data_IF_519023093088
#
_entry.id   IF_519023093088
#
_cell.length_a   1.000
_cell.length_b   1.000
_cell.length_c   1.000
_cell.angle_alpha   90.00
_cell.angle_beta   90.00
_cell.angle_gamma   90.00
#
_symmetry.space_group_name_H-M   'P 1'
#
loop_
_entity.id
_entity.type
_entity.pdbx_description
1 polymer ?
#
# COMPACT_ATOMS: atom_id res chain seq x y z
N UNK A 1 -19.00 -0.28 -0.71
CA UNK A 1 -19.04 0.61 0.80
C UNK A 1 -17.61 1.62 0.68
N UNK A 2 -16.88 1.38 -0.51
CA UNK A 2 -15.55 2.36 -0.58
C UNK A 2 -15.87 3.44 -1.51
N UNK A 3 -16.72 3.70 -2.34
CA UNK A 3 -16.54 4.56 -3.27
C UNK A 3 -18.10 5.71 -2.92
N UNK A 4 -18.57 5.30 -1.69
CA UNK A 4 -19.40 6.43 -1.11
C UNK A 4 -18.77 7.44 -0.17
N UNK A 5 -17.32 7.29 0.29
CA UNK A 5 -16.59 7.98 0.88
C UNK A 5 -16.03 8.80 -0.04
N UNK A 6 -15.29 8.51 -1.05
CA UNK A 6 -14.62 9.43 -2.28
C UNK A 6 -15.24 10.15 -2.88
N UNK A 7 -16.74 10.24 -3.13
CA UNK A 7 -17.12 11.21 -3.26
C UNK A 7 -17.99 12.31 -2.71
N UNK A 8 -17.57 12.05 -1.02
CA UNK A 8 -17.96 13.30 -0.39
C UNK A 8 -16.48 14.30 -0.12
N UNK A 9 -15.70 13.61 -0.57
CA UNK A 9 -14.53 14.64 -0.63
C UNK A 9 -14.38 15.61 -1.59
N UNK A 10 -14.51 15.62 -2.49
CA UNK A 10 -14.84 15.81 -3.94
C UNK A 10 -15.94 17.22 -3.94
N UNK A 11 -16.68 17.19 -3.10
CA UNK A 11 -17.79 17.91 -2.88
C UNK A 11 -17.51 19.26 -2.47
N UNK A 12 -16.32 19.46 -1.27
CA UNK A 12 -15.86 20.76 -0.62
C UNK A 12 -14.54 21.45 -0.91
N UNK A 13 -13.99 21.29 -2.57
CA UNK A 13 -13.22 22.23 -3.25
C UNK A 13 -13.47 22.06 -4.21
N UNK A 14 -14.56 23.25 -4.60
CA UNK A 14 -14.14 23.99 -5.97
C UNK A 14 -15.24 25.46 -5.71
N UNK A 15 -14.66 26.79 -6.51
CA UNK A 15 -15.41 27.87 -5.73
C UNK A 15 -16.28 28.20 -6.32
N UNK A 16 -17.72 28.25 -6.61
CA UNK A 16 -18.54 28.84 -7.65
C UNK A 16 -18.88 30.44 -7.71
N UNK A 17 -17.87 30.84 -9.07
CA UNK A 17 -18.28 32.03 -9.25
C UNK A 17 -19.57 32.67 -10.00
N UNK A 18 -20.31 32.83 -9.53
CA UNK A 18 -21.76 33.41 -10.12
C UNK A 18 -22.46 35.35 -9.56
N UNK A 19 -22.39 36.03 -10.44
CA UNK A 19 -22.83 37.36 -9.79
C UNK A 19 -24.45 37.45 -9.39
N UNK A 20 -25.15 38.10 -8.73
CA UNK A 20 -26.10 38.79 -8.76
C UNK A 20 -26.39 39.69 -7.47
N UNK A 21 -26.78 40.70 -8.13
CA UNK A 21 -27.36 42.16 -7.68
C UNK A 21 -28.24 42.10 -6.43
N UNK A 22 -27.52 42.91 -5.01
CA UNK A 22 -28.77 43.11 -4.56
C UNK A 22 -28.57 43.73 -3.01
N UNK A 23 -28.83 44.27 -2.60
CA UNK A 23 -28.41 45.60 -1.14
C UNK A 23 -29.55 44.93 0.04
N UNK A 24 -28.68 44.52 1.11
CA UNK A 24 -29.37 45.37 1.96
C UNK A 24 -28.26 45.26 3.80
N UNK A 25 -28.01 45.96 4.30
CA UNK A 25 -27.47 46.57 5.20
C UNK A 25 -27.59 45.07 6.37
N UNK A 26 -26.44 45.05 6.74
CA UNK A 26 -25.89 44.97 8.38
C UNK A 26 -24.57 45.15 8.58
N UNK A 27 -23.72 45.88 9.14
CA UNK A 27 -22.42 45.31 9.46
C UNK A 27 -22.53 45.03 11.27
N UNK A 28 -22.55 43.77 11.45
CA UNK A 28 -21.65 43.10 12.62
C UNK A 28 -20.46 42.92 13.04
N UNK A 29 -20.02 43.68 13.57
CA UNK A 29 -19.03 44.36 14.41
C UNK A 29 -18.17 42.93 15.38
N UNK A 30 -17.10 42.59 14.83
CA UNK A 30 -15.95 42.74 15.82
C UNK A 30 -14.47 43.22 15.39
N UNK A 31 -14.10 44.42 16.39
CA UNK A 31 -13.06 45.22 16.25
C UNK A 31 -12.17 44.63 16.67
N UNK A 32 -11.00 44.90 15.93
CA UNK A 32 -9.74 45.08 16.70
C UNK A 32 -9.67 46.75 17.24
N UNK A 33 -9.20 46.73 18.58
CA UNK A 33 -9.21 47.80 19.35
C UNK A 33 -7.56 48.25 19.35
N UNK A 34 -7.01 48.52 17.98
CA UNK A 34 -6.02 49.56 17.89
C UNK A 34 -6.15 50.70 17.42
N UNK A 35 -5.98 52.00 18.34
CA UNK A 35 -5.82 53.31 18.05
C UNK A 35 -6.07 54.26 18.81
N UNK A 36 -4.88 55.07 19.12
CA UNK A 36 -4.77 56.57 19.73
C UNK A 36 -5.29 56.80 21.08
N UNK A 37 -3.98 57.38 21.73
CA UNK A 37 -3.83 58.46 22.61
C UNK A 37 -2.57 58.98 22.22
N UNK A 38 -2.72 60.75 21.74
CA UNK A 38 -2.29 61.27 21.16
C UNK A 38 -2.75 62.55 20.78
N UNK A 39 -3.19 63.51 21.87
CA UNK A 39 -3.47 65.05 21.39
C UNK A 39 -4.75 65.05 22.04
N UNK A 40 -5.05 65.82 23.33
CA UNK A 40 -5.99 66.85 23.48
C UNK A 40 -5.24 67.73 24.09
N UNK A 41 -5.22 68.88 24.02
CA UNK A 41 -4.99 70.11 24.71
C UNK A 41 -5.79 70.84 24.64
N UNK A 42 -6.79 70.86 25.73
CA UNK A 42 -7.59 72.14 25.94
C UNK A 42 -7.37 73.04 27.26
N UNK A 43 -7.16 74.75 26.36
CA UNK A 43 -6.78 75.91 26.67
C UNK A 43 -8.57 75.88 27.93
N UNK A 44 -8.24 76.33 29.06
CA UNK A 44 -9.28 77.00 29.34
C UNK A 44 -9.37 78.62 30.48
N UNK A 45 -9.14 79.10 29.51
CA UNK A 45 -9.15 80.84 30.20
C UNK A 45 -10.36 80.84 30.63
N UNK A 46 -10.30 81.45 32.05
CA UNK A 46 -11.76 82.43 32.49
C UNK A 46 -10.63 83.43 33.20
N UNK A 47 -11.06 84.65 33.04
CA UNK A 47 -10.25 85.80 33.70
C UNK A 47 -11.67 86.17 34.90
N UNK A 48 -10.62 86.45 35.95
CA UNK A 48 -10.88 87.67 36.77
C UNK A 48 -12.31 87.62 37.56
N UNK A 49 -12.43 87.66 39.06
CA UNK A 49 -13.09 88.64 39.47
C UNK A 49 -12.62 88.65 40.85
N UNK A 50 -11.99 89.96 40.66
CA UNK A 50 -11.65 90.80 42.13
C UNK A 50 -12.82 91.00 42.93
N UNK A 51 -13.06 90.79 44.40
CA UNK A 51 -13.45 91.72 45.43
C UNK A 51 -13.69 90.43 46.65
N UNK A 52 -12.84 90.92 47.90
CA UNK A 52 -13.80 90.56 49.40
C UNK A 52 -12.59 90.13 50.08
N UNK A 53 -12.17 90.59 50.90
CA UNK A 53 -11.11 90.68 52.16
C UNK A 53 -11.88 90.16 53.17
N UNK A 54 -12.38 88.93 53.61
CA UNK A 54 -13.04 88.46 54.83
C UNK A 54 -12.33 87.39 55.87
N UNK A 55 -11.81 87.81 56.60
CA UNK A 55 -11.21 87.15 57.69
C UNK A 55 -11.94 86.71 58.98
N UNK A 56 -12.50 85.45 58.53
CA UNK A 56 -13.46 84.84 59.42
C UNK A 56 -12.72 82.89 59.51
N UNK A 57 -12.00 82.85 60.00
CA UNK A 57 -11.55 81.36 61.12
C UNK A 57 -11.81 80.35 60.05
N UNK A 58 -10.58 79.79 59.26
CA UNK A 58 -10.35 78.66 58.53
C UNK A 58 -9.04 77.83 59.03
N UNK A 59 -9.40 77.13 59.78
CA UNK A 59 -8.29 76.36 59.90
C UNK A 59 -8.75 74.87 60.74
N UNK A 60 -9.54 73.96 60.17
CA UNK A 60 -9.79 72.79 60.67
C UNK A 60 -10.16 71.74 59.55
N UNK A 61 -10.89 72.88 58.43
CA UNK A 61 -11.37 71.70 56.67
C UNK A 61 -10.26 71.87 55.90
N UNK A 62 -9.01 72.42 55.87
CA UNK A 62 -8.31 72.87 55.11
C UNK A 62 -7.06 71.47 54.97
N UNK A 63 -6.69 71.49 56.28
CA UNK A 63 -5.93 69.80 56.64
C UNK A 63 -5.78 68.83 56.06
N UNK A 64 -7.27 68.46 56.59
CA UNK A 64 -8.29 67.28 56.20
C UNK A 64 -8.21 67.03 54.42
N UNK A 65 -8.48 68.14 53.77
CA UNK A 65 -8.66 68.08 52.36
C UNK A 65 -7.06 67.93 51.51
N UNK A 66 -6.01 68.28 52.35
CA UNK A 66 -4.39 68.17 51.89
C UNK A 66 -4.11 66.93 52.22
N UNK A 67 -4.71 66.32 53.68
CA UNK A 67 -4.18 64.66 53.78
C UNK A 67 -4.51 63.88 52.84
N UNK A 68 -6.20 63.97 52.23
CA UNK A 68 -6.55 62.82 51.27
C UNK A 68 -5.95 62.84 49.99
N UNK A 69 -5.12 64.20 49.75
CA UNK A 69 -4.84 64.80 48.56
C UNK A 69 -3.27 63.74 48.29
N UNK A 70 -2.47 64.06 49.44
CA UNK A 70 -1.42 63.47 49.05
C UNK A 70 -1.82 61.21 49.74
N UNK A 71 -2.54 61.05 50.03
CA UNK A 71 -2.79 59.99 49.97
C UNK A 71 -3.43 59.47 48.78
N UNK A 72 -4.05 60.23 47.78
CA UNK A 72 -4.35 59.54 46.62
C UNK A 72 -3.41 59.60 45.99
N UNK A 73 -2.11 60.48 45.66
CA UNK A 73 -0.35 60.32 45.27
C UNK A 73 -0.14 59.76 45.44
N UNK A 74 0.20 59.24 46.85
CA UNK A 74 0.46 58.10 46.67
C UNK A 74 0.18 56.81 46.11
N UNK A 75 -1.32 56.63 46.61
CA UNK A 75 -1.94 55.39 45.44
C UNK A 75 -1.65 55.44 44.15
N UNK A 76 -2.01 56.90 43.29
CA UNK A 76 -1.46 56.70 42.15
C UNK A 76 -0.26 56.72 41.72
N UNK A 77 1.15 57.02 42.50
CA UNK A 77 2.50 56.57 42.49
C UNK A 77 2.48 55.14 42.51
N UNK A 78 1.74 54.32 43.40
CA UNK A 78 1.56 52.60 43.60
C UNK A 78 0.79 52.42 42.11
N UNK A 79 -0.15 52.85 41.65
CA UNK A 79 -0.90 52.86 40.36
C UNK A 79 0.13 52.61 39.42
N UNK A 80 0.92 53.81 39.19
CA UNK A 80 1.43 53.86 37.92
C UNK A 80 2.69 52.84 38.11
N UNK A 81 3.52 52.27 38.67
CA UNK A 81 4.62 51.68 39.25
C UNK A 81 4.12 50.05 39.22
N UNK A 82 3.16 49.60 39.05
CA UNK A 82 2.07 48.72 38.94
C UNK A 82 2.15 48.56 37.44
N UNK A 83 1.37 49.23 37.34
CA UNK A 83 1.49 49.48 35.78
C UNK A 83 2.36 49.45 34.67
N UNK A 84 2.99 50.02 34.94
CA UNK A 84 4.75 49.69 34.50
C UNK A 84 4.78 48.26 34.78
N UNK A 85 4.82 47.88 36.07
CA UNK A 85 5.26 46.31 36.08
C UNK A 85 4.60 45.64 35.11
N UNK A 86 3.43 45.60 35.08
CA UNK A 86 2.63 44.96 34.31
C UNK A 86 2.44 44.94 32.69
N UNK A 87 2.88 46.41 32.18
CA UNK A 87 3.47 46.38 30.95
C UNK A 87 4.33 45.90 30.57
N UNK A 88 5.40 45.84 31.18
CA UNK A 88 6.72 44.77 31.11
C UNK A 88 6.27 42.96 30.88
N UNK A 89 5.57 42.87 31.75
CA UNK A 89 4.69 41.28 31.93
C UNK A 89 4.09 41.13 31.02
N UNK A 90 3.60 42.08 30.53
CA UNK A 90 2.53 42.21 28.80
C UNK A 90 3.61 42.00 27.70
N UNK A 91 4.47 42.84 27.54
CA UNK A 91 5.66 43.21 26.27
C UNK A 91 6.46 41.29 26.41
N UNK A 92 6.38 40.69 27.45
CA UNK A 92 7.34 39.64 27.96
C UNK A 92 6.32 37.97 27.28
N UNK A 93 4.87 38.25 27.64
CA UNK A 93 4.06 37.45 27.11
C UNK A 93 4.02 37.50 25.95
N UNK A 94 4.24 38.79 25.11
CA UNK A 94 3.68 39.48 23.50
C UNK A 94 5.08 38.36 22.73
N UNK A 95 6.63 38.60 23.31
CA UNK A 95 7.82 37.62 23.12
C UNK A 95 7.44 36.31 23.08
N UNK A 96 6.97 35.92 24.36
CA UNK A 96 6.16 34.86 24.21
C UNK A 96 5.59 33.84 22.99
N UNK A 97 4.54 34.77 23.09
CA UNK A 97 3.30 34.52 21.99
C UNK A 97 3.99 34.01 20.66
N UNK A 98 4.84 35.65 20.37
CA UNK A 98 5.34 35.39 18.68
C UNK A 98 6.73 34.40 18.70
N UNK A 99 7.26 33.82 19.81
CA UNK A 99 8.03 32.85 19.95
C UNK A 99 7.34 31.44 19.77
N UNK A 100 6.13 31.23 20.12
CA UNK A 100 5.29 29.63 20.05
C UNK A 100 4.50 30.18 18.86
N UNK A 101 4.26 31.39 17.97
CA UNK A 101 3.60 31.23 16.62
C UNK A 101 4.92 30.46 15.75
N UNK A 102 6.19 30.93 15.94
CA UNK A 102 7.23 30.72 14.52
C UNK A 102 7.60 29.01 15.42
N UNK A 103 7.58 28.66 16.08
CA UNK A 103 7.71 27.39 16.52
C UNK A 103 6.74 26.51 16.11
N UNK A 104 5.16 26.89 16.04
CA UNK A 104 4.78 26.46 15.49
C UNK A 104 4.47 26.18 14.44
N UNK A 105 4.89 27.22 13.25
CA UNK A 105 4.91 27.49 11.82
C UNK A 105 6.04 25.88 11.36
N UNK A 106 7.33 26.11 11.88
CA UNK A 106 7.92 25.62 11.96
C UNK A 106 7.46 23.87 12.06
N UNK A 107 7.06 23.46 12.78
CA UNK A 107 6.28 22.18 13.02
C UNK A 107 5.23 21.94 12.27
N UNK A 108 4.68 22.70 11.48
CA UNK A 108 3.67 22.56 10.52
C UNK A 108 4.05 22.37 9.53
N UNK A 109 5.66 23.18 8.99
CA UNK A 109 6.03 22.87 7.83
C UNK A 109 6.61 21.62 7.78
N UNK A 110 7.73 20.96 8.91
CA UNK A 110 8.25 19.54 9.33
C UNK A 110 7.28 18.71 8.91
N UNK A 111 5.86 18.56 9.56
CA UNK A 111 4.63 17.84 9.46
C UNK A 111 4.59 17.78 7.53
N UNK A 112 4.22 18.63 6.98
CA UNK A 112 3.87 18.95 5.72
C UNK A 112 5.15 18.75 4.57
N UNK A 113 6.23 18.47 5.78
CA UNK A 113 7.72 18.20 4.39
C UNK A 113 7.68 16.23 4.38
N UNK A 114 7.75 15.98 6.04
CA UNK A 114 7.46 14.30 5.84
C UNK A 114 6.07 13.87 5.53
N UNK A 115 5.00 14.26 5.06
CA UNK A 115 3.92 14.23 4.66
C UNK A 115 4.58 13.81 3.32
N UNK A 116 4.53 14.68 2.90
CA UNK A 116 5.15 14.71 1.30
C UNK A 116 5.94 14.35 1.03
N UNK A 117 7.28 14.03 1.56
CA UNK A 117 8.11 12.66 1.85
C UNK A 117 7.48 11.64 1.53
N UNK A 118 6.63 11.19 2.64
CA UNK A 118 5.99 9.68 2.29
C UNK A 118 5.12 9.35 1.40
N UNK A 119 4.37 10.45 0.93
CA UNK A 119 3.41 10.01 -0.22
C UNK A 119 4.01 9.97 -1.21
N UNK A 120 5.21 10.47 -1.31
CA UNK A 120 6.01 10.85 -3.24
C UNK A 120 6.84 9.32 -2.63
N UNK A 121 7.21 8.86 -1.86
CA UNK A 121 7.98 7.72 -1.74
C UNK A 121 6.43 6.58 -1.87
N UNK A 122 5.24 6.34 -1.01
CA UNK A 122 4.55 5.60 -1.69
C UNK A 122 3.76 5.56 -2.89
N UNK A 123 4.17 7.15 -3.47
CA UNK A 123 3.36 7.25 -4.94
C UNK A 123 4.44 6.13 -5.75
N UNK A 124 5.88 6.19 -6.14
CA UNK A 124 7.02 5.47 -6.36
C UNK A 124 6.73 3.75 -6.19
N UNK A 125 6.84 3.60 -4.91
CA UNK A 125 6.73 2.04 -4.66
C UNK A 125 5.05 1.71 -5.42
N UNK A 126 3.85 2.26 -5.66
CA UNK A 126 2.77 1.95 -6.26
C UNK A 126 3.29 1.85 -7.97
N UNK A 127 3.92 3.03 -8.81
CA UNK A 127 4.19 2.78 -9.75
C UNK A 127 5.22 1.96 -10.23
N UNK A 128 5.92 1.08 -8.97
CA UNK A 128 6.92 -0.01 -9.90
C UNK A 128 6.54 -1.08 -9.42
N UNK A 129 5.25 -1.30 -8.49
CA UNK A 129 4.49 -2.11 -8.07
C UNK A 129 3.49 -2.48 -9.49
N UNK A 130 2.82 -1.78 -9.97
CA UNK A 130 2.13 -1.22 -11.31
C UNK A 130 3.00 -2.22 -12.68
N UNK A 131 4.22 -1.62 -12.79
CA UNK A 131 5.27 -1.73 -13.41
C UNK A 131 5.59 -3.31 -13.68
N UNK A 132 5.59 -3.86 -12.51
CA UNK A 132 5.72 -5.71 -12.43
C UNK A 132 4.61 -6.43 -12.97
N UNK A 133 3.74 -5.94 -12.15
CA UNK A 133 2.78 -6.43 -12.41
C UNK A 133 2.42 -6.27 -14.05
N UNK A 134 2.59 -5.47 -14.82
CA UNK A 134 1.95 -5.24 -16.36
C UNK A 134 3.04 -6.26 -16.98
N UNK A 135 4.53 -6.21 -16.91
CA UNK A 135 5.47 -7.28 -17.01
C UNK A 135 5.17 -8.65 -17.13
N UNK A 136 4.68 -9.21 -15.97
CA UNK A 136 3.83 -10.29 -15.52
C UNK A 136 2.66 -10.50 -16.26
N UNK A 137 2.02 -9.47 -16.43
CA UNK A 137 0.42 -9.83 -17.06
C UNK A 137 1.13 -9.77 -18.85
N UNK A 138 2.17 -9.32 -19.20
CA UNK A 138 2.88 -9.40 -20.66
C UNK A 138 3.48 -10.50 -20.95
N UNK A 139 4.37 -11.01 -20.43
CA UNK A 139 5.03 -12.51 -20.13
C UNK A 139 3.81 -13.62 -19.99
N UNK A 140 2.95 -13.64 -19.27
CA UNK A 140 1.96 -14.63 -19.21
C UNK A 140 0.72 -14.96 -20.59
N UNK A 141 0.73 -13.89 -20.96
CA UNK A 141 -0.33 -13.14 -22.22
C UNK A 141 0.65 -13.87 -23.26
N UNK A 142 2.01 -13.21 -23.32
CA UNK A 142 2.59 -14.07 -24.35
C UNK A 142 2.76 -15.66 -24.51
N UNK A 143 2.85 -16.32 -23.40
CA UNK A 143 3.17 -17.66 -23.44
C UNK A 143 2.06 -18.40 -23.38
N UNK A 144 0.76 -17.82 -22.91
CA UNK A 144 -0.69 -18.43 -23.22
C UNK A 144 -1.11 -18.13 -24.43
N UNK A 145 -0.34 -17.25 -25.60
CA UNK A 145 -0.06 -17.45 -27.01
C UNK A 145 0.17 -18.47 -27.65
N UNK A 146 1.34 -18.50 -27.24
CA UNK A 146 2.51 -19.52 -27.39
C UNK A 146 1.62 -20.97 -27.53
N UNK A 147 1.26 -21.18 -26.45
CA UNK A 147 0.59 -22.76 -26.28
C UNK A 147 -0.32 -22.83 -26.81
N UNK A 148 -1.38 -21.56 -27.49
CA UNK A 148 -2.34 -21.91 -27.91
C UNK A 148 -2.08 -22.14 -29.47
N UNK A 149 -1.08 -21.86 -29.91
CA UNK A 149 -0.79 -21.63 -31.08
C UNK A 149 -0.31 -23.46 -31.32
N UNK A 150 0.20 -23.79 -30.40
CA UNK A 150 1.05 -25.31 -30.40
C UNK A 150 -0.14 -26.22 -30.41
N UNK A 151 -1.60 -25.55 -29.50
CA UNK A 151 -2.36 -26.58 -29.69
C UNK A 151 -2.90 -26.35 -30.52
N UNK A 152 -2.88 -25.66 -31.71
CA UNK A 152 -3.67 -25.94 -33.08
C UNK A 152 -2.58 -26.46 -33.93
N UNK A 153 -1.67 -26.02 -33.98
CA UNK A 153 -0.64 -26.80 -34.68
C UNK A 153 -0.96 -28.51 -34.30
N UNK A 154 -0.41 -28.46 -33.40
CA UNK A 154 -0.67 -30.56 -33.13
C UNK A 154 -2.14 -30.66 -33.22
N UNK A 155 -3.09 -29.30 -33.28
CA UNK A 155 -4.57 -30.34 -33.80
C UNK A 155 -5.03 -30.54 -35.21
N UNK A 156 -3.60 -29.86 -35.73
CA UNK A 156 -3.60 -30.22 -37.40
C UNK A 156 -2.87 -31.40 -37.87
N UNK A 157 -2.06 -31.50 -36.97
CA UNK A 157 -1.10 -32.64 -37.42
C UNK A 157 -1.81 -33.95 -36.79
N UNK A 158 -2.75 -33.72 -35.78
CA UNK A 158 -3.42 -34.65 -35.11
C UNK A 158 -4.68 -35.35 -36.28
N UNK A 159 -5.36 -34.38 -37.13
CA UNK A 159 -6.13 -34.29 -37.75
C UNK A 159 -5.71 -35.25 -39.22
N UNK A 160 -4.67 -35.10 -39.39
CA UNK A 160 -4.00 -35.42 -40.64
C UNK A 160 -3.35 -37.02 -40.19
N UNK A 161 -2.80 -37.14 -39.40
CA UNK A 161 -2.82 -38.34 -38.82
C UNK A 161 -3.82 -39.71 -39.08
N UNK A 162 -5.06 -38.87 -38.52
CA UNK A 162 -6.37 -39.56 -38.05
C UNK A 162 -6.92 -39.48 -39.83
N UNK A 163 -6.67 -38.64 -40.88
CA UNK A 163 -7.02 -39.42 -42.11
C UNK A 163 -6.18 -40.33 -43.04
N UNK A 164 -4.64 -40.05 -42.64
CA UNK A 164 -3.96 -41.36 -43.16
C UNK A 164 -3.95 -42.35 -42.54
N UNK A 165 -4.46 -42.81 -41.09
CA UNK A 165 -5.21 -43.85 -40.74
C UNK A 165 -6.70 -44.21 -41.61
N UNK A 166 -7.41 -43.87 -41.66
CA UNK A 166 -8.92 -43.86 -42.35
C UNK A 166 -8.75 -43.98 -43.75
N UNK A 167 -7.54 -43.18 -44.30
CA UNK A 167 -7.01 -44.30 -45.87
C UNK A 167 -6.27 -44.73 -45.81
N UNK A 168 -5.86 -45.58 -45.25
CA UNK A 168 -4.92 -46.95 -45.36
C UNK A 168 -3.75 -46.48 -46.12
N UNK A 169 -3.47 -45.21 -45.78
CA UNK A 169 -1.88 -44.52 -46.48
C UNK A 169 -1.01 -44.72 -45.32
N UNK A 170 -0.81 -45.87 -44.81
CA UNK A 170 0.42 -45.79 -44.39
C UNK A 170 1.21 -45.64 -45.55
N UNK A 171 2.45 -44.93 -45.39
CA UNK A 171 3.64 -44.55 -45.64
C UNK A 171 4.23 -46.11 -45.00
N UNK A 172 4.39 -46.91 -45.44
CA UNK A 172 5.58 -47.96 -44.97
C UNK A 172 6.65 -47.81 -45.39
N UNK A 173 7.59 -46.80 -44.21
CA UNK A 173 8.49 -47.35 -43.95
C UNK A 173 7.74 -48.49 -42.77
N UNK A 174 7.90 -49.80 -43.37
CA UNK A 174 7.74 -51.36 -43.09
C UNK A 174 9.27 -51.41 -42.57
N UNK A 175 9.72 -50.57 -41.43
CA UNK A 175 10.37 -51.58 -39.91
C UNK A 175 9.71 -53.01 -40.13
N UNK A 176 9.75 -53.83 -41.41
CA UNK A 176 9.90 -54.98 -40.75
C UNK A 176 10.44 -55.19 -39.46
N UNK A 177 10.16 -55.31 -39.08
CA UNK A 177 10.19 -56.08 -37.59
C UNK A 177 10.41 -57.52 -38.53
N UNK A 178 11.35 -57.89 -38.82
CA UNK A 178 11.78 -58.92 -39.13
C UNK A 178 11.04 -59.64 -37.99
N UNK A 179 9.92 -60.36 -38.17
CA UNK A 179 9.81 -61.43 -36.61
C UNK A 179 10.57 -62.44 -36.84
N UNK A 180 11.73 -62.35 -36.81
CA UNK A 180 12.82 -62.99 -36.47
C UNK A 180 12.41 -64.34 -35.65
N UNK A 181 11.86 -65.45 -36.08
CA UNK A 181 11.18 -66.52 -35.71
C UNK A 181 12.30 -66.98 -34.89
N UNK A 182 11.80 -66.86 -33.32
CA UNK A 182 12.79 -66.85 -32.22
C UNK A 182 12.97 -68.78 -32.72
N UNK A 183 14.13 -69.31 -32.15
CA UNK A 183 13.86 -70.46 -32.08
C UNK A 183 13.45 -71.05 -30.85
N UNK A 184 12.21 -72.11 -30.76
CA UNK A 184 11.67 -72.34 -29.70
C UNK A 184 12.41 -73.27 -28.97
N UNK A 185 12.53 -73.42 -27.56
CA UNK A 185 13.77 -73.95 -26.91
C UNK A 185 12.93 -75.38 -26.92
N UNK A 186 14.33 -75.98 -26.52
CA UNK A 186 13.96 -77.65 -26.63
C UNK A 186 13.15 -77.78 -25.00
N UNK A 187 12.63 -79.06 -24.84
CA UNK A 187 11.58 -79.00 -23.51
C UNK A 187 12.75 -80.34 -22.82
N UNK A 188 12.38 -79.63 -21.66
CA UNK A 188 12.92 -80.64 -20.09
C UNK A 188 12.40 -81.76 -19.70
N UNK A 189 13.20 -83.10 -20.13
CA UNK A 189 12.49 -84.28 -19.09
C UNK A 189 12.57 -84.60 -18.45
N UNK A 190 13.62 -84.11 -17.04
CA UNK A 190 13.62 -84.83 -16.15
C UNK A 190 14.76 -85.00 -15.99
N UNK A 191 15.64 -85.27 -16.78
CA UNK A 191 16.80 -85.15 -16.33
C UNK A 191 18.06 -84.74 -15.10
N UNK A 192 18.72 -85.51 -14.03
CA UNK A 192 18.92 -84.75 -12.97
C UNK A 192 20.31 -84.65 -13.32
N UNK A 193 20.60 -84.17 -13.88
CA UNK A 193 21.95 -83.22 -14.56
C UNK A 193 21.82 -81.49 -14.46
N UNK A 194 22.53 -81.19 -13.56
CA UNK A 194 22.73 -79.81 -12.99
C UNK A 194 22.86 -79.15 -13.88
N UNK A 195 24.00 -79.53 -14.97
CA UNK A 195 24.08 -78.54 -16.17
C UNK A 195 22.86 -78.40 -17.31
N UNK A 196 21.90 -79.92 -17.13
CA UNK A 196 20.86 -79.64 -18.19
C UNK A 196 19.84 -78.42 -18.02
N UNK A 197 19.51 -78.85 -16.26
CA UNK A 197 18.33 -77.81 -15.43
C UNK A 197 19.14 -76.20 -15.98
N UNK A 198 20.46 -75.85 -16.12
CA UNK A 198 20.99 -74.34 -15.62
C UNK A 198 20.52 -74.36 -17.25
N UNK A 199 20.96 -74.57 -18.42
CA UNK A 199 21.05 -74.21 -20.11
C UNK A 199 19.74 -74.24 -20.24
N UNK A 200 18.50 -75.52 -19.58
CA UNK A 200 17.62 -74.95 -20.02
C UNK A 200 16.78 -73.52 -19.37
N UNK A 201 16.82 -73.57 -18.03
CA UNK A 201 16.24 -72.19 -17.66
C UNK A 201 16.62 -71.18 -18.16
N UNK A 202 18.04 -71.12 -18.53
CA UNK A 202 19.05 -70.07 -19.38
C UNK A 202 18.37 -69.53 -20.85
N UNK A 203 17.93 -70.72 -21.41
CA UNK A 203 17.81 -70.83 -23.03
C UNK A 203 15.84 -70.25 -23.06
N UNK A 204 15.21 -70.84 -21.38
CA UNK A 204 14.02 -70.19 -21.62
C UNK A 204 13.72 -68.97 -21.60
N UNK A 205 14.42 -68.26 -20.72
CA UNK A 205 14.78 -66.93 -20.18
C UNK A 205 14.78 -66.11 -21.18
N UNK A 206 15.61 -66.75 -22.06
CA UNK A 206 16.03 -65.83 -23.68
C UNK A 206 15.11 -65.27 -24.43
N UNK A 207 14.59 -66.68 -24.17
CA UNK A 207 13.27 -66.85 -25.44
C UNK A 207 12.16 -66.11 -24.68
N UNK A 208 11.51 -65.92 -23.34
CA UNK A 208 10.66 -65.12 -23.07
C UNK A 208 10.81 -63.82 -23.03
N UNK A 209 12.10 -63.25 -23.24
CA UNK A 209 12.77 -62.21 -23.61
C UNK A 209 12.75 -62.07 -24.78
N UNK A 210 13.13 -62.71 -25.92
CA UNK A 210 12.67 -62.80 -27.15
C UNK A 210 11.37 -62.17 -27.94
N UNK A 211 10.34 -63.04 -27.21
CA UNK A 211 8.34 -63.32 -27.08
C UNK A 211 8.02 -61.87 -26.78
N UNK A 212 8.76 -61.21 -26.17
CA UNK A 212 8.62 -59.86 -25.22
C UNK A 212 6.90 -60.33 -24.21
N UNK A 213 7.64 -61.77 -23.58
CA UNK A 213 6.89 -62.17 -22.27
C UNK A 213 7.38 -61.86 -21.11
N UNK A 214 7.24 -60.56 -20.39
CA UNK A 214 8.08 -59.65 -19.16
C UNK A 214 7.60 -60.20 -18.19
N UNK A 215 6.41 -60.37 -17.81
CA UNK A 215 6.08 -60.58 -16.54
C UNK A 215 6.16 -62.06 -15.88
N UNK A 216 6.24 -61.82 -14.68
CA UNK A 216 7.23 -63.37 -13.87
C UNK A 216 5.88 -64.68 -14.09
N UNK A 217 4.80 -63.74 -14.13
CA UNK A 217 3.22 -64.59 -14.49
C UNK A 217 3.05 -65.14 -15.39
N UNK A 218 3.35 -64.31 -16.69
CA UNK A 218 3.40 -64.91 -17.77
C UNK A 218 4.72 -66.08 -18.15
N UNK A 219 5.65 -65.68 -17.55
CA UNK A 219 6.86 -66.65 -17.52
C UNK A 219 6.60 -67.73 -17.00
N UNK A 220 6.26 -67.54 -16.17
CA UNK A 220 5.50 -68.94 -14.97
C UNK A 220 4.48 -69.74 -16.18
N UNK A 221 3.53 -69.29 -16.14
CA UNK A 221 2.14 -70.24 -17.02
C UNK A 221 2.66 -70.78 -18.58
N UNK A 222 3.86 -69.72 -19.33
CA UNK A 222 4.49 -70.32 -20.35
C UNK A 222 5.20 -71.23 -20.14
N UNK A 223 6.31 -71.55 -18.84
CA UNK A 223 7.58 -72.22 -18.78
C UNK A 223 6.80 -73.41 -18.62
N UNK A 224 5.34 -73.87 -17.86
CA UNK A 224 4.63 -75.38 -18.12
C UNK A 224 5.04 -76.06 -19.01
N UNK A 225 4.58 -75.57 -20.37
CA UNK A 225 4.64 -75.60 -21.75
C UNK A 225 5.85 -76.33 -22.11
N UNK A 226 7.17 -76.33 -21.37
CA UNK A 226 8.42 -76.64 -21.89
C UNK A 226 8.87 -77.94 -20.71
N UNK A 227 8.05 -78.12 -20.28
CA UNK A 227 8.25 -79.08 -18.84
C UNK A 227 7.22 -80.52 -19.44
N UNK A 228 8.15 -81.66 -19.68
CA UNK A 228 7.74 -82.66 -20.37
C UNK A 228 8.25 -84.12 -19.28
N UNK A 229 7.21 -85.06 -19.53
CA UNK A 229 7.55 -86.74 -18.74
C UNK A 229 7.43 -86.41 -17.53
N UNK A 230 8.16 -87.05 -16.24
CA UNK A 230 7.95 -86.83 -15.09
C UNK A 230 7.87 -85.58 -14.22
N UNK A 231 8.38 -84.74 -15.04
CA UNK A 231 8.15 -83.58 -14.25
C UNK A 231 7.13 -82.61 -14.50
N UNK A 232 6.16 -83.10 -15.30
CA UNK A 232 4.91 -82.32 -15.22
C UNK A 232 4.34 -82.70 -13.69
N UNK A 233 4.46 -83.67 -13.13
CA UNK A 233 4.03 -84.15 -12.10
C UNK A 233 4.52 -83.61 -10.95
N UNK A 234 5.30 -82.63 -10.83
CA UNK A 234 5.93 -82.10 -9.80
C UNK A 234 5.60 -80.65 -9.41
#
# INVERSE_FOLDING_TARGET
MLLICVLRVIRLVQPQASTARGSDHMCCSVTPVIVWYQSFGCSLYLRGSERGRDEGKKDTTHCKSMDVVNNLEARVSRLESNLGTLGERVDDLDGHCNCLETEDAKIQSGIKDMLGGLETELRLEIESLHSEIAKVRDLFQRELSNVLLRVVEMGGDLALCKQAVATGVTTTTTIEARKVEVPKPKTFNGTRNGREVENFLWGLEQYFEATGVMDDAGKIRNAALYLTDTIMLW
#
